data_IF_896770286290
#
_entry.id   IF_896770286290
#
_cell.length_a   1.000
_cell.length_b   1.000
_cell.length_c   1.000
_cell.angle_alpha   90.00
_cell.angle_beta   90.00
_cell.angle_gamma   90.00
#
_symmetry.space_group_name_H-M   'P 1'
#
loop_
_entity.id
_entity.type
_entity.pdbx_description
1 polymer ?
#
# COMPACT_ATOMS: atom_id res chain seq x y z
N UNK A 1 -12.51 -21.37 -20.37
CA UNK A 1 -11.09 -21.56 -19.46
C UNK A 1 -11.60 -20.16 -18.87
N UNK A 2 -12.24 -21.02 -17.51
CA UNK A 2 -13.54 -20.43 -16.54
C UNK A 2 -12.78 -19.19 -15.37
N UNK A 3 -12.87 -18.31 -14.83
CA UNK A 3 -12.68 -17.91 -13.65
C UNK A 3 -12.43 -18.62 -12.39
N UNK A 4 -12.39 -20.01 -11.78
CA UNK A 4 -12.51 -20.76 -11.23
C UNK A 4 -11.28 -21.94 -11.17
N UNK A 5 -9.89 -20.98 -11.06
CA UNK A 5 -9.04 -22.06 -11.06
C UNK A 5 -8.70 -22.41 -9.18
N UNK A 6 -8.97 -23.94 -9.36
CA UNK A 6 -8.93 -25.19 -7.97
C UNK A 6 -9.99 -25.29 -7.30
N UNK A 7 -10.82 -24.37 -6.40
CA UNK A 7 -11.66 -24.41 -5.75
C UNK A 7 -13.06 -24.75 -5.92
N UNK A 8 -13.48 -23.55 -6.75
CA UNK A 8 -14.64 -23.60 -7.31
C UNK A 8 -15.70 -22.11 -5.89
N UNK A 9 -16.59 -22.44 -5.70
CA UNK A 9 -17.32 -21.78 -4.69
C UNK A 9 -16.58 -21.59 -2.99
N UNK A 10 -15.89 -22.65 -2.83
CA UNK A 10 -14.73 -22.65 -1.68
C UNK A 10 -13.93 -21.63 -1.69
N UNK A 11 -13.51 -22.33 -3.06
CA UNK A 11 -12.21 -21.29 -2.73
C UNK A 11 -12.42 -19.59 -3.38
N UNK A 12 -13.75 -19.52 -3.70
CA UNK A 12 -14.29 -18.10 -3.78
C UNK A 12 -14.81 -17.38 -2.63
N UNK A 13 -15.31 -18.41 -1.75
CA UNK A 13 -15.50 -18.18 -0.09
C UNK A 13 -14.16 -17.91 0.61
N UNK A 14 -13.17 -18.44 0.47
CA UNK A 14 -11.95 -18.58 1.62
C UNK A 14 -11.21 -17.20 0.97
N UNK A 15 -11.27 -16.43 -0.42
CA UNK A 15 -10.62 -15.70 -0.73
C UNK A 15 -11.47 -14.06 -0.22
N UNK A 16 -12.66 -14.19 -0.53
CA UNK A 16 -13.76 -13.71 0.41
C UNK A 16 -13.15 -13.43 2.07
N UNK A 17 -13.33 -14.32 2.92
CA UNK A 17 -12.38 -13.73 3.79
C UNK A 17 -11.15 -13.67 4.00
N UNK A 18 -9.90 -14.14 3.46
CA UNK A 18 -8.91 -13.49 3.22
C UNK A 18 -8.56 -11.85 3.24
N UNK A 19 -9.64 -11.31 1.81
CA UNK A 19 -9.41 -10.26 1.43
C UNK A 19 -10.73 -9.60 2.64
N UNK A 20 -11.51 -9.75 3.05
CA UNK A 20 -11.98 -9.35 4.70
C UNK A 20 -10.97 -9.23 5.57
N UNK A 21 -10.08 -9.94 5.92
CA UNK A 21 -9.08 -10.19 6.89
C UNK A 21 -8.03 -9.16 6.87
N UNK A 22 -7.71 -8.99 5.64
CA UNK A 22 -6.79 -8.20 4.89
C UNK A 22 -7.11 -6.62 4.81
N UNK A 23 -8.11 -6.67 4.48
CA UNK A 23 -8.94 -4.93 4.65
C UNK A 23 -8.94 -4.50 5.70
N UNK A 24 -9.39 -5.35 6.95
CA UNK A 24 -9.80 -5.10 7.73
C UNK A 24 -8.41 -4.57 8.77
N UNK A 25 -7.15 -5.78 8.43
CA UNK A 25 -5.85 -5.30 9.45
C UNK A 25 -4.88 -4.51 8.72
N UNK A 26 -5.32 -3.56 7.40
CA UNK A 26 -5.27 -2.56 7.10
C UNK A 26 -5.49 -1.34 7.04
N UNK A 27 -7.12 -1.88 7.54
CA UNK A 27 -8.47 -0.40 7.41
C UNK A 27 -8.10 -0.07 9.18
N UNK A 28 -7.77 -0.59 10.53
CA UNK A 28 -8.23 -0.66 11.64
C UNK A 28 -7.06 -1.33 12.72
N UNK A 29 -6.49 -2.17 11.82
CA UNK A 29 -6.04 -3.33 13.28
C UNK A 29 -4.62 -2.82 13.30
N UNK A 30 -3.31 -2.84 12.09
CA UNK A 30 -2.39 -2.69 11.59
C UNK A 30 -1.69 -1.46 12.13
N UNK A 31 -2.14 -0.17 12.18
CA UNK A 31 -1.74 0.74 12.44
C UNK A 31 -2.32 0.63 13.34
N UNK A 32 -2.95 0.75 14.04
CA UNK A 32 -3.68 0.39 15.44
C UNK A 32 -2.67 -0.11 16.85
N UNK A 33 -1.54 -1.24 16.16
CA UNK A 33 -0.54 -1.25 16.90
C UNK A 33 0.73 -0.64 16.92
N UNK A 34 1.21 0.22 15.94
CA UNK A 34 1.74 1.18 15.81
C UNK A 34 1.85 2.18 17.19
N UNK A 35 0.59 2.84 17.49
CA UNK A 35 0.34 3.47 18.45
C UNK A 35 0.36 2.95 19.92
N UNK A 36 0.16 1.19 19.65
CA UNK A 36 -0.07 0.62 20.90
C UNK A 36 1.41 0.66 21.72
N UNK A 37 2.69 0.48 20.74
CA UNK A 37 3.95 0.16 21.07
C UNK A 37 4.42 1.70 22.08
N UNK A 38 3.31 2.60 22.39
CA UNK A 38 3.60 3.63 22.72
C UNK A 38 5.18 4.14 22.39
N UNK A 39 5.99 4.27 21.03
CA UNK A 39 7.06 4.56 21.05
C UNK A 39 7.35 5.87 20.63
N UNK A 40 8.05 6.52 21.46
CA UNK A 40 8.53 8.52 21.16
C UNK A 40 9.23 7.89 19.98
N UNK A 41 10.35 7.42 20.43
CA UNK A 41 11.47 7.37 19.17
C UNK A 41 10.90 7.22 17.82
N UNK A 42 11.89 8.32 16.91
CA UNK A 42 11.82 7.91 15.22
C UNK A 42 11.75 6.06 14.49
N UNK A 43 13.33 5.90 15.76
CA UNK A 43 13.34 4.35 15.55
C UNK A 43 11.97 3.36 15.72
N UNK A 44 11.40 3.67 16.88
CA UNK A 44 10.28 2.73 17.49
C UNK A 44 8.79 2.98 16.38
N UNK A 45 8.65 4.38 16.07
CA UNK A 45 7.80 4.05 15.18
C UNK A 45 7.89 3.87 13.88
N UNK A 46 9.17 3.98 13.08
CA UNK A 46 9.24 3.07 12.11
C UNK A 46 9.54 1.42 12.09
N UNK A 47 9.86 1.07 13.28
CA UNK A 47 9.78 -0.73 13.66
C UNK A 47 8.38 -0.93 13.71
N UNK A 48 7.13 -0.07 14.20
CA UNK A 48 6.09 -0.23 14.46
C UNK A 48 5.51 -0.37 13.27
N UNK A 49 5.78 0.61 11.94
CA UNK A 49 5.55 0.44 9.84
C UNK A 49 5.96 -0.41 9.80
N UNK A 50 6.87 -1.12 10.09
CA UNK A 50 7.76 -2.25 9.63
C UNK A 50 6.61 -3.08 9.52
N UNK A 51 6.81 -3.86 11.08
CA UNK A 51 5.72 -4.66 11.89
C UNK A 51 4.66 -5.01 11.55
N UNK A 52 3.65 -3.36 11.02
CA UNK A 52 2.84 -3.30 10.25
C UNK A 52 2.75 -4.38 8.40
N UNK A 53 3.50 -4.10 8.08
CA UNK A 53 3.89 -4.30 6.31
C UNK A 53 3.61 -5.40 6.83
N UNK A 54 4.70 -6.05 7.75
CA UNK A 54 5.38 -7.56 7.61
C UNK A 54 3.99 -8.44 8.17
N UNK A 55 3.07 -7.69 8.59
CA UNK A 55 1.84 -8.70 9.39
C UNK A 55 1.41 -8.95 7.66
N UNK A 56 1.04 -7.32 7.60
CA UNK A 56 0.02 -8.00 6.27
C UNK A 56 0.14 -8.39 5.32
N UNK A 57 1.77 -8.03 4.78
CA UNK A 57 2.16 -8.76 3.49
C UNK A 57 2.17 -10.30 3.76
N UNK A 58 2.58 -10.99 4.81
CA UNK A 58 2.92 -12.54 5.50
C UNK A 58 1.36 -13.01 5.52
N UNK A 59 0.18 -12.05 6.18
CA UNK A 59 -1.03 -12.88 6.48
C UNK A 59 -1.59 -13.00 5.40
N UNK A 60 -1.93 -11.95 4.11
CA UNK A 60 -2.35 -11.74 3.05
C UNK A 60 -1.44 -12.98 1.88
N UNK A 61 -0.20 -13.30 2.16
CA UNK A 61 0.34 -14.58 1.77
C UNK A 61 -0.29 -15.85 2.14
N UNK A 62 -0.28 -16.14 3.28
CA UNK A 62 -0.63 -17.13 3.94
C UNK A 62 -2.31 -17.60 3.55
N UNK A 63 -2.63 -16.81 3.80
CA UNK A 63 -3.82 -16.62 3.08
C UNK A 63 -4.42 -17.07 2.13
N UNK A 64 -3.37 -16.21 1.33
CA UNK A 64 -3.58 -16.45 -0.12
C UNK A 64 -3.49 -18.14 -0.43
N UNK A 65 -2.17 -18.55 -0.36
CA UNK A 65 -1.86 -19.78 -0.29
C UNK A 65 -3.09 -20.89 0.13
N UNK A 66 -3.57 -20.47 1.12
CA UNK A 66 -4.83 -21.19 2.36
C UNK A 66 -6.05 -20.85 0.55
N UNK A 67 -6.21 -20.11 0.62
CA UNK A 67 -7.94 -19.91 0.07
C UNK A 67 -7.82 -20.41 -1.88
N UNK A 68 -6.39 -20.84 -2.24
CA UNK A 68 -5.77 -21.59 -3.39
C UNK A 68 -6.12 -23.08 -3.23
N UNK A 69 -5.84 -23.68 -1.86
CA UNK A 69 -5.91 -25.04 -1.86
C UNK A 69 -4.20 -25.57 -1.28
N UNK A 70 -3.65 -24.28 -1.45
CA UNK A 70 -2.07 -24.67 -1.46
C UNK A 70 -1.64 -24.60 0.62
N UNK A 71 -0.20 -25.20 0.67
CA UNK A 71 0.38 -25.28 1.98
C UNK A 71 0.11 -23.51 2.56
N UNK A 72 -0.33 -23.61 3.71
CA UNK A 72 -0.10 -22.10 3.68
C UNK A 72 1.19 -21.47 3.84
N UNK A 73 2.48 -21.89 4.18
CA UNK A 73 4.07 -21.48 4.50
C UNK A 73 4.21 -21.52 3.18
N UNK A 74 3.64 -22.24 1.95
CA UNK A 74 4.56 -22.78 1.30
C UNK A 74 5.32 -21.55 0.21
N UNK A 75 4.57 -20.28 0.35
CA UNK A 75 5.58 -19.26 -0.31
C UNK A 75 4.77 -18.22 0.38
N UNK A 76 5.47 -17.49 1.79
CA UNK A 76 5.15 -16.57 2.80
C UNK A 76 5.69 -15.35 1.96
N UNK A 77 5.43 -14.06 1.89
CA UNK A 77 5.74 -12.52 1.14
C UNK A 77 5.49 -11.71 2.48
N UNK A 78 7.01 -11.20 2.80
CA UNK A 78 7.57 -10.22 3.95
C UNK A 78 8.03 -8.74 3.56
N UNK A 79 6.95 -7.97 3.85
CA UNK A 79 7.79 -6.62 3.29
C UNK A 79 8.44 -5.83 4.46
N UNK A 80 9.49 -5.73 3.79
CA UNK A 80 10.83 -4.67 4.60
C UNK A 80 10.77 -3.34 3.64
N UNK A 81 10.28 -2.84 3.93
CA UNK A 81 10.06 -1.12 3.95
C UNK A 81 9.80 -1.30 2.43
N UNK A 82 10.71 -0.64 1.13
CA UNK A 82 10.72 -0.74 -0.16
C UNK A 82 10.14 -2.06 -0.59
N UNK A 83 10.72 -2.82 -0.48
CA UNK A 83 10.97 -4.13 -0.81
C UNK A 83 10.35 -5.42 0.11
N UNK A 84 9.64 -6.33 -0.95
CA UNK A 84 9.05 -7.73 -0.29
C UNK A 84 9.85 -9.16 -0.63
N UNK A 85 10.26 -9.38 0.35
CA UNK A 85 10.78 -11.05 0.31
C UNK A 85 9.48 -12.02 0.13
N UNK A 86 10.06 -12.76 -0.68
CA UNK A 86 9.46 -13.99 -0.52
C UNK A 86 10.35 -15.34 -0.15
N UNK A 87 9.81 -16.24 0.88
CA UNK A 87 10.03 -17.06 1.70
C UNK A 87 9.44 -18.51 1.20
N UNK A 88 10.01 -19.33 1.06
CA UNK A 88 9.77 -20.74 0.61
C UNK A 88 10.45 -21.86 0.21
N UNK A 89 10.37 -23.21 0.46
CA UNK A 89 11.24 -23.84 -0.11
C UNK A 89 11.11 -23.70 -2.02
N UNK A 90 12.96 -23.71 -2.30
CA UNK A 90 12.49 -23.44 -3.96
C UNK A 90 11.98 -22.10 -4.63
N UNK A 91 11.50 -21.20 -3.56
CA UNK A 91 11.38 -19.53 -3.74
C UNK A 91 12.72 -19.01 -3.78
N UNK A 92 12.68 -17.82 -5.12
CA UNK A 92 13.64 -16.65 -4.90
C UNK A 92 13.53 -16.16 -4.20
N UNK A 93 14.13 -15.74 -3.14
CA UNK A 93 13.73 -14.30 -2.18
C UNK A 93 13.12 -13.13 -2.39
N UNK A 94 13.84 -12.99 -4.22
CA UNK A 94 13.37 -11.51 -4.54
C UNK A 94 12.63 -11.82 -5.91
N UNK A 95 11.06 -11.55 -5.98
CA UNK A 95 10.34 -11.44 -7.26
C UNK A 95 10.25 -10.35 -7.45
N UNK A 96 10.50 -10.13 -8.60
CA UNK A 96 9.86 -8.64 -9.52
C UNK A 96 8.38 -8.12 -9.53
N UNK A 97 7.92 -9.36 -9.41
CA UNK A 97 6.19 -9.69 -9.64
C UNK A 97 5.70 -8.96 -8.26
N UNK A 98 6.39 -9.47 -7.12
CA UNK A 98 5.97 -8.50 -5.93
C UNK A 98 6.05 -7.27 -5.69
N UNK A 99 6.78 -6.44 -6.68
CA UNK A 99 7.40 -5.65 -6.18
C UNK A 99 6.88 -4.21 -7.39
N UNK A 100 6.17 -4.34 -8.32
CA UNK A 100 6.04 -4.34 -9.57
C UNK A 100 5.60 -2.70 -9.40
N UNK A 101 4.08 -2.76 -8.79
CA UNK A 101 3.91 -1.11 -7.95
C UNK A 101 4.77 -0.46 -7.62
N UNK A 102 5.78 -0.79 -6.54
CA UNK A 102 6.91 -0.31 -6.56
C UNK A 102 7.98 0.19 -7.71
N UNK A 103 8.23 -0.75 -8.59
CA UNK A 103 8.96 -0.50 -9.49
C UNK A 103 8.38 0.53 -10.45
N UNK A 104 7.00 0.69 -10.86
CA UNK A 104 6.46 1.44 -11.85
C UNK A 104 6.70 2.76 -11.56
N UNK A 105 6.61 2.67 -10.43
CA UNK A 105 5.98 4.24 -9.73
C UNK A 105 7.17 5.17 -9.44
N UNK A 106 8.19 4.31 -8.55
CA UNK A 106 9.63 4.89 -8.83
C UNK A 106 10.62 4.98 -10.32
N UNK A 107 10.29 4.29 -10.90
CA UNK A 107 10.68 4.37 -12.64
C UNK A 107 10.02 6.02 -12.66
N UNK A 108 8.55 6.11 -12.90
CA UNK A 108 8.22 7.30 -13.55
C UNK A 108 8.27 8.23 -12.55
N UNK A 109 8.80 8.11 -11.18
CA UNK A 109 9.20 9.53 -10.22
C UNK A 109 10.78 9.70 -10.50
N UNK A 110 11.46 8.65 -11.46
CA UNK A 110 12.99 8.86 -12.04
C UNK A 110 13.24 9.78 -13.04
N UNK A 111 12.08 9.12 -14.26
CA UNK A 111 11.76 10.31 -15.41
C UNK A 111 11.24 11.20 -15.02
N UNK A 112 10.77 11.80 -13.97
CA UNK A 112 10.52 13.23 -14.05
C UNK A 112 11.80 14.05 -13.86
N UNK A 113 12.63 13.13 -13.53
CA UNK A 113 14.38 14.08 -13.06
C UNK A 113 14.13 14.86 -14.51
N UNK A 114 14.63 14.14 -15.77
CA UNK A 114 14.57 14.30 -17.04
C UNK A 114 13.55 15.49 -17.47
N UNK A 115 12.94 15.93 -16.59
CA UNK A 115 11.79 17.09 -16.83
C UNK A 115 12.36 18.43 -15.78
N UNK A 116 13.13 18.55 -14.96
CA UNK A 116 13.43 19.12 -14.09
C UNK A 116 12.52 19.44 -12.85
N UNK A 117 12.39 18.02 -12.88
CA UNK A 117 11.67 17.41 -11.27
C UNK A 117 13.27 16.87 -10.52
N UNK A 118 12.95 17.37 -8.97
CA UNK A 118 13.66 16.85 -8.05
C UNK A 118 13.58 15.39 -7.38
N UNK A 119 14.33 14.83 -6.78
CA UNK A 119 14.31 13.73 -6.15
C UNK A 119 14.81 14.40 -4.45
N UNK A 120 14.30 13.68 -3.81
CA UNK A 120 14.97 12.97 -2.12
C UNK A 120 14.38 12.07 -1.30
N UNK A 121 14.75 11.58 -0.55
CA UNK A 121 14.62 9.84 0.10
C UNK A 121 14.22 10.54 1.63
N UNK A 122 12.56 10.75 1.94
CA UNK A 122 11.87 10.38 3.23
C UNK A 122 13.04 8.93 4.46
N UNK A 123 13.90 9.00 5.27
CA UNK A 123 14.30 8.09 5.88
C UNK A 123 13.75 7.56 6.97
N UNK A 124 12.86 8.57 7.46
CA UNK A 124 11.56 8.36 8.27
C UNK A 124 10.09 6.91 8.31
N UNK A 125 10.29 7.59 6.82
CA UNK A 125 9.06 6.15 5.98
C UNK A 125 9.81 5.42 4.71
N UNK A 126 11.17 6.08 4.79
CA UNK A 126 11.91 4.83 3.96
C UNK A 126 11.39 4.74 2.14
N UNK A 127 11.07 6.51 2.27
CA UNK A 127 10.99 6.19 0.60
C UNK A 127 11.39 7.22 -0.10
N UNK A 128 11.05 7.58 -1.71
CA UNK A 128 11.37 7.92 -2.64
C UNK A 128 10.50 9.14 -2.22
N UNK A 129 10.61 10.53 -2.20
CA UNK A 129 10.15 11.54 -2.82
C UNK A 129 10.19 12.63 -4.07
N UNK A 130 9.64 12.38 -4.94
CA UNK A 130 9.31 13.18 -6.44
C UNK A 130 8.76 13.99 -6.65
N UNK A 131 9.21 16.09 -6.58
CA UNK A 131 8.60 16.89 -6.39
C UNK A 131 8.96 17.67 -7.76
N UNK A 132 8.15 18.64 -8.65
CA UNK A 132 8.31 19.71 -9.57
C UNK A 132 8.50 18.93 -11.02
N UNK A 133 8.73 19.45 -12.07
CA UNK A 133 8.75 18.80 -13.50
C UNK A 133 7.33 18.48 -14.35
N UNK A 134 7.09 17.32 -14.62
CA UNK A 134 5.95 17.40 -14.79
C UNK A 134 4.93 17.26 -13.93
N UNK A 135 5.46 16.81 -12.55
CA UNK A 135 4.94 17.03 -11.26
C UNK A 135 4.21 18.00 -10.97
N UNK A 136 4.05 19.05 -11.62
CA UNK A 136 3.59 20.39 -11.49
C UNK A 136 2.47 20.78 -12.41
N UNK A 137 2.51 19.62 -13.20
CA UNK A 137 0.74 19.25 -13.85
C UNK A 137 -0.27 18.79 -13.01
N UNK A 138 0.21 18.20 -12.45
CA UNK A 138 -0.98 17.41 -11.09
C UNK A 138 -1.18 18.23 -9.99
N UNK A 139 -2.86 18.34 -10.29
CA UNK A 139 -3.77 18.83 -9.55
C UNK A 139 -3.84 18.46 -7.85
N UNK A 140 -2.51 17.88 -7.40
CA UNK A 140 -2.47 17.76 -6.15
C UNK A 140 -1.28 16.65 -5.72
N UNK A 141 -0.53 15.63 -4.80
CA UNK A 141 0.07 14.94 -4.38
C UNK A 141 -0.45 13.91 -4.68
N UNK A 142 0.59 12.88 -4.55
CA UNK A 142 0.13 11.54 -5.05
C UNK A 142 1.24 10.28 -4.43
N UNK A 143 0.96 9.31 -3.55
CA UNK A 143 1.34 8.60 -2.88
C UNK A 143 1.51 6.96 -2.61
N UNK A 144 1.10 6.26 -4.00
CA UNK A 144 0.99 5.04 -3.87
C UNK A 144 2.93 4.28 -4.07
N UNK A 145 3.37 3.91 -2.88
CA UNK A 145 4.73 3.00 -3.17
C UNK A 145 6.00 4.20 -3.57
N UNK A 146 5.58 5.66 -3.96
CA UNK A 146 6.83 6.86 -3.49
C UNK A 146 5.50 8.42 -3.55
N UNK A 147 6.12 9.01 -3.04
CA UNK A 147 5.55 10.43 -3.42
C UNK A 147 5.44 11.59 -4.08
N UNK A 148 4.66 11.68 -4.66
CA UNK A 148 5.00 12.84 -6.31
C UNK A 148 4.09 13.92 -6.35
N UNK A 149 4.30 14.88 -6.75
CA UNK A 149 3.50 16.28 -7.33
C UNK A 149 4.43 17.50 -7.18
N UNK A 150 3.74 18.64 -7.55
CA UNK A 150 4.14 19.78 -7.44
C UNK A 150 5.09 20.43 -6.03
N UNK A 151 5.97 21.36 -6.74
CA UNK A 151 6.85 22.09 -5.33
C UNK A 151 6.03 22.96 -4.90
N UNK A 152 6.47 22.81 -3.57
CA UNK A 152 5.57 23.65 -2.63
C UNK A 152 4.15 23.38 -1.59
N UNK A 153 4.24 21.46 -1.73
CA UNK A 153 3.77 20.94 -1.20
C UNK A 153 3.55 21.37 0.72
N UNK A 154 2.56 20.72 0.98
CA UNK A 154 2.68 21.22 2.57
C UNK A 154 3.01 20.11 3.09
N UNK A 155 3.75 20.32 4.66
CA UNK A 155 3.97 19.16 5.23
C UNK A 155 3.00 18.00 5.46
N UNK A 156 1.97 18.99 5.70
CA UNK A 156 0.94 17.72 5.47
C UNK A 156 0.34 17.01 4.53
N UNK A 157 0.47 17.54 3.86
CA UNK A 157 0.11 16.50 2.20
C UNK A 157 1.18 15.62 1.80
N UNK A 158 2.85 16.25 2.49
CA UNK A 158 3.47 15.34 2.27
C UNK A 158 2.97 13.65 3.58
N UNK A 159 2.52 14.06 4.30
CA UNK A 159 2.32 13.05 5.58
C UNK A 159 0.83 12.52 5.23
N UNK A 160 -0.04 12.64 4.93
CA UNK A 160 -1.03 12.35 4.04
C UNK A 160 -0.45 11.22 2.80
N UNK A 161 0.34 11.36 1.95
CA UNK A 161 0.71 10.31 1.02
C UNK A 161 1.64 9.79 1.50
N UNK A 162 2.66 9.67 2.72
CA UNK A 162 3.16 8.82 3.46
C UNK A 162 2.17 8.02 3.80
N UNK A 163 0.82 8.19 4.38
CA UNK A 163 -0.32 6.80 4.84
C UNK A 163 0.06 6.18 3.80
N UNK A 164 -0.08 6.57 3.03
CA UNK A 164 -0.94 5.62 1.18
C UNK A 164 0.52 4.90 1.08
N UNK A 165 2.00 5.41 1.13
CA UNK A 165 2.90 4.55 1.11
C UNK A 165 2.57 3.02 1.74
N UNK A 166 2.68 3.22 3.30
CA UNK A 166 2.80 2.36 4.11
C UNK A 166 1.18 1.59 3.87
N UNK A 167 0.35 2.00 3.41
CA UNK A 167 -1.20 1.15 2.72
C UNK A 167 -0.34 0.38 2.06
N UNK A 168 0.03 0.58 0.49
CA UNK A 168 0.69 0.41 -0.52
C UNK A 168 1.17 -1.29 -0.02
N UNK A 169 2.24 -0.36 0.79
CA UNK A 169 3.42 -1.88 1.65
C UNK A 169 2.54 -2.69 1.88
N UNK A 170 1.57 -2.48 2.52
CA UNK A 170 1.05 -3.66 3.42
C UNK A 170 0.09 -4.52 2.67
N UNK A 171 -0.62 -4.18 1.46
CA UNK A 171 -1.20 -4.47 0.53
C UNK A 171 -0.73 -5.08 -0.49
N UNK A 172 0.78 -5.18 -0.53
CA UNK A 172 1.50 -4.55 -1.63
C UNK A 172 1.00 -4.66 -3.34
N UNK A 173 1.21 -5.03 -4.08
CA UNK A 173 0.48 -4.56 -5.78
C UNK A 173 -0.85 -4.81 -5.81
N UNK A 174 -1.64 -5.48 -5.23
CA UNK A 174 -3.43 -5.31 -4.68
C UNK A 174 -3.36 -4.01 -4.64
N UNK A 175 -2.85 -3.04 -4.04
CA UNK A 175 -3.02 -1.11 -3.23
C UNK A 175 -4.01 -0.74 -4.25
N UNK A 176 -3.39 -0.58 -5.20
CA UNK A 176 -4.13 0.21 -6.52
C UNK A 176 -5.16 -0.04 -6.92
N UNK A 177 -5.37 -1.46 -6.67
CA UNK A 177 -6.55 -2.17 -7.40
C UNK A 177 -7.64 -2.24 -6.72
N UNK A 178 -7.38 -2.37 -5.07
CA UNK A 178 -8.46 -1.87 -3.48
C UNK A 178 -8.65 -0.17 -3.92
N UNK A 179 -7.85 0.37 -3.93
CA UNK A 179 -8.16 1.71 -4.17
C UNK A 179 -8.81 2.02 -5.29
N UNK A 180 -8.64 1.90 -6.49
CA UNK A 180 -9.40 2.17 -7.46
C UNK A 180 -10.86 1.38 -7.14
N UNK A 181 -11.01 0.09 -6.83
CA UNK A 181 -12.60 -0.70 -6.94
C UNK A 181 -13.57 0.19 -6.14
N UNK A 182 -12.78 1.02 -5.36
CA UNK A 182 -14.18 1.95 -4.05
C UNK A 182 -14.40 2.90 -4.97
N UNK A 183 -13.97 3.61 -5.85
CA UNK A 183 -14.39 4.22 -7.31
C UNK A 183 -15.59 3.63 -7.89
N UNK A 184 -15.19 2.55 -8.23
CA UNK A 184 -15.74 1.59 -9.13
C UNK A 184 -17.32 1.04 -7.99
N UNK A 185 -17.12 1.07 -6.78
CA UNK A 185 -18.40 0.65 -5.72
C UNK A 185 -19.19 2.22 -6.07
N UNK A 186 -18.33 3.25 -5.45
CA UNK A 186 -19.01 4.64 -5.41
C UNK A 186 -20.07 5.28 -7.00
N UNK A 187 -19.54 4.48 -8.21
CA UNK A 187 -20.31 5.03 -9.55
C UNK A 187 -21.35 4.16 -9.72
N UNK A 188 -21.69 2.70 -9.13
CA UNK A 188 -22.61 1.84 -8.87
C UNK A 188 -23.56 2.25 -8.25
N UNK A 189 -23.43 3.09 -6.72
CA UNK A 189 -24.20 3.92 -6.00
C UNK A 189 -24.74 5.02 -6.82
N UNK A 190 -24.39 5.15 -7.72
CA UNK A 190 -24.59 7.18 -8.32
C UNK A 190 -23.70 7.58 -7.86
N UNK A 191 -22.76 7.73 -7.12
CA UNK A 191 -21.70 8.50 -6.59
C UNK A 191 -20.99 9.06 -7.55
N UNK A 192 -20.19 10.39 -7.75
CA UNK A 192 -18.66 10.66 -8.34
C UNK A 192 -17.93 10.05 -7.88
N UNK A 193 -17.08 8.97 -9.00
CA UNK A 193 -16.27 8.03 -8.76
C UNK A 193 -14.82 9.04 -8.53
N UNK A 194 -14.46 10.08 -8.83
CA UNK A 194 -13.43 11.27 -8.94
C UNK A 194 -13.41 11.50 -7.24
N UNK A 195 -14.95 11.96 -6.70
CA UNK A 195 -14.77 12.53 -5.13
C UNK A 195 -14.49 11.42 -4.43
N UNK A 196 -14.69 10.41 -5.06
CA UNK A 196 -14.92 9.43 -4.39
C UNK A 196 -13.20 8.33 -3.76
N UNK A 197 -12.91 8.44 -5.45
CA UNK A 197 -11.48 7.89 -5.16
C UNK A 197 -10.71 8.65 -4.48
N UNK A 198 -10.95 10.16 -4.88
CA UNK A 198 -9.86 11.32 -4.28
C UNK A 198 -9.97 12.07 -2.76
N UNK A 199 -11.35 11.48 -2.31
CA UNK A 199 -11.38 12.77 -1.14
C UNK A 199 -12.39 11.63 -0.11
N UNK A 200 -13.38 10.47 -0.82
CA UNK A 200 -14.04 9.71 0.39
C UNK A 200 -13.87 8.44 0.40
N UNK A 201 -12.41 7.95 -0.09
CA UNK A 201 -11.76 6.64 0.14
C UNK A 201 -11.99 6.58 0.83
N UNK A 202 -11.92 5.31 1.63
CA UNK A 202 -11.54 4.87 2.62
C UNK A 202 -9.53 4.94 3.07
N UNK A 203 -9.29 4.56 2.21
CA UNK A 203 -7.41 4.95 2.28
C UNK A 203 -7.51 6.63 2.32
N UNK A 204 -8.32 7.18 1.61
CA UNK A 204 -8.07 8.95 2.18
C UNK A 204 -8.80 9.19 3.20
N UNK A 205 -9.52 8.76 3.84
CA UNK A 205 -10.15 9.15 5.35
C UNK A 205 -9.55 8.36 6.02
N UNK A 206 -8.42 7.11 6.44
CA UNK A 206 -7.61 7.31 7.06
C UNK A 206 -6.59 8.35 7.44
N UNK A 207 -5.94 8.42 5.62
CA UNK A 207 -4.60 9.73 5.42
C UNK A 207 -4.80 10.89 5.95
N UNK A 208 -6.41 11.19 6.13
CA UNK A 208 -6.78 12.76 6.28
C UNK A 208 -6.43 12.88 7.85
N UNK A 209 -6.69 11.67 8.60
CA UNK A 209 -6.13 11.45 10.03
C UNK A 209 -6.97 11.31 11.16
N UNK A 210 -9.16 10.90 10.50
CA UNK A 210 -9.66 11.06 11.58
C UNK A 210 -9.13 10.08 12.54
N UNK A 211 -8.21 9.06 12.12
CA UNK A 211 -7.33 8.18 13.37
C UNK A 211 -6.10 8.67 12.98
N UNK A 212 -4.72 9.12 13.41
CA UNK A 212 -3.78 8.65 13.49
C UNK A 212 -2.87 10.12 12.40
N UNK A 213 -1.90 9.73 13.45
CA UNK A 213 -0.83 11.34 13.44
C UNK A 213 -1.55 12.76 13.54
N UNK A 214 -1.51 13.12 15.24
CA UNK A 214 -1.16 14.28 15.27
C UNK A 214 -0.04 14.51 16.33
N UNK A 215 1.01 15.26 16.42
CA UNK A 215 1.65 15.40 17.25
C UNK A 215 1.38 15.87 18.67
#
# INVERSE_FOLDING_TARGET
MNAFSGEGWDGAWKAGVVGLATGAWNASGGFGMVKGFEATSDIGKLAGKLGYQMIGTAGNSIGNNWARGENPFSKVTLGVGPVNLTLGKGQKLLQWKNNLGNIATNAFGLGNLAFGGKAKFDWKNLASVYTGGLMEKMGGAWGPYSAMGPDGWTQQSLQHEMHHIWQSRAFGDTFLLHYGLHGFVASIQGKSPIDFIFVRNYFEAQAYGHYWFNP
#
